data_IF_814965977534
#
_entry.id   IF_814965977534
#
_cell.length_a   1.000
_cell.length_b   1.000
_cell.length_c   1.000
_cell.angle_alpha   90.00
_cell.angle_beta   90.00
_cell.angle_gamma   90.00
#
_symmetry.space_group_name_H-M   'P 1'
#
loop_
_entity.id
_entity.type
_entity.pdbx_description
1 polymer ?
#
# COMPACT_ATOMS: atom_id res chain seq x y z
N UNK A 1 -20.51 2.78 8.78
CA UNK A 1 -19.68 2.37 9.23
C UNK A 1 -19.10 1.76 8.02
N UNK A 2 -17.37 1.88 7.90
CA UNK A 2 -16.57 0.85 6.74
C UNK A 2 -15.84 -0.13 7.47
N UNK A 3 -16.22 -1.40 6.65
CA UNK A 3 -14.94 -2.25 7.02
C UNK A 3 -13.60 -1.99 7.41
N UNK A 4 -12.64 -2.70 8.23
CA UNK A 4 -11.33 -2.23 7.89
C UNK A 4 -10.83 -3.17 6.52
N UNK A 5 -11.10 -3.42 5.87
CA UNK A 5 -10.85 -4.22 4.81
C UNK A 5 -11.14 -2.34 3.54
N UNK A 6 -11.94 -2.19 3.59
CA UNK A 6 -12.52 -0.92 2.87
C UNK A 6 -11.54 -0.06 3.39
N UNK A 7 -11.50 0.34 4.04
CA UNK A 7 -9.79 1.46 4.47
C UNK A 7 -8.75 1.08 3.81
N UNK A 8 -8.59 -0.33 4.10
CA UNK A 8 -7.31 -0.95 3.26
C UNK A 8 -7.23 -0.61 1.79
N UNK A 9 -8.39 -1.01 1.36
CA UNK A 9 -8.65 -1.05 -0.30
C UNK A 9 -8.65 0.39 -1.13
N UNK A 10 -9.22 1.66 -0.26
CA UNK A 10 -9.16 2.69 -0.46
C UNK A 10 -8.74 3.32 -0.23
N UNK A 11 -8.00 3.46 0.88
CA UNK A 11 -6.64 4.10 1.21
C UNK A 11 -5.18 3.72 1.11
N UNK A 12 -4.74 2.79 1.71
CA UNK A 12 -3.66 1.82 2.10
C UNK A 12 -3.52 1.11 0.55
N UNK A 13 -4.03 0.86 -0.11
CA UNK A 13 -3.40 -0.35 -1.47
C UNK A 13 -2.61 0.97 -2.04
N UNK A 14 -4.17 1.89 -2.78
CA UNK A 14 -4.03 2.91 -3.53
C UNK A 14 -2.41 3.74 -3.58
N UNK A 15 -2.14 3.77 -2.50
CA UNK A 15 -1.41 4.90 -1.85
C UNK A 15 0.02 4.02 -1.77
N UNK A 16 0.13 3.12 -1.87
CA UNK A 16 1.45 1.72 -1.47
C UNK A 16 1.60 1.27 -2.88
N UNK A 17 0.71 1.06 -3.59
CA UNK A 17 0.73 0.91 -5.87
C UNK A 17 1.65 2.59 -6.13
N UNK A 18 0.81 3.46 -5.77
CA UNK A 18 1.66 4.87 -5.83
C UNK A 18 2.79 4.75 -5.13
N UNK A 19 3.01 5.14 -4.18
CA UNK A 19 4.57 5.11 -3.44
C UNK A 19 5.83 4.07 -3.94
N UNK A 20 4.95 2.76 -3.50
CA UNK A 20 5.74 1.19 -4.72
C UNK A 20 6.19 2.25 -5.97
N UNK A 21 5.62 2.37 -6.52
CA UNK A 21 6.10 3.00 -8.23
C UNK A 21 6.99 3.78 -7.96
N UNK A 22 6.98 5.08 -7.38
CA UNK A 22 7.59 6.17 -7.04
C UNK A 22 9.19 5.86 -7.11
N UNK A 23 9.05 4.64 -5.44
CA UNK A 23 10.27 4.20 -5.02
C UNK A 23 11.22 3.49 -6.12
N UNK A 24 10.59 2.80 -6.74
CA UNK A 24 11.17 1.94 -8.20
C UNK A 24 11.21 2.80 -9.39
N UNK A 25 10.68 3.70 -9.60
CA UNK A 25 11.43 4.68 -10.74
C UNK A 25 12.90 5.37 -9.68
N UNK A 26 12.91 5.77 -8.75
CA UNK A 26 13.48 6.99 -8.43
C UNK A 26 14.80 6.01 -7.71
N UNK A 27 14.56 5.55 -6.97
CA UNK A 27 16.03 4.86 -5.75
C UNK A 27 16.51 3.84 -7.17
N UNK A 28 15.72 2.82 -7.87
CA UNK A 28 15.81 1.52 -8.68
C UNK A 28 16.04 1.96 -10.06
N UNK A 29 15.84 3.07 -10.76
CA UNK A 29 15.72 3.81 -12.22
C UNK A 29 14.76 2.45 -12.88
N UNK A 30 14.17 1.98 -12.66
CA UNK A 30 13.36 1.30 -13.32
C UNK A 30 12.10 1.88 -14.58
N UNK A 31 11.56 2.07 -15.35
CA UNK A 31 11.07 2.59 -16.38
C UNK A 31 9.14 2.00 -16.08
N UNK A 32 8.83 3.09 -16.57
CA UNK A 32 7.49 2.91 -16.07
C UNK A 32 6.57 1.24 -17.40
N UNK A 33 7.23 0.81 -18.08
CA UNK A 33 6.96 -0.13 -18.78
C UNK A 33 7.75 -1.28 -18.01
N UNK A 34 8.63 -1.27 -17.47
CA UNK A 34 9.10 -2.43 -16.40
C UNK A 34 8.18 -2.56 -15.04
N UNK A 35 7.86 -1.67 -14.51
CA UNK A 35 7.11 -1.38 -13.31
C UNK A 35 5.65 -1.94 -13.81
N UNK A 36 5.08 -1.25 -15.03
CA UNK A 36 3.79 -1.88 -15.79
C UNK A 36 3.80 -3.33 -15.63
N UNK A 37 5.13 -4.10 -16.08
CA UNK A 37 4.91 -5.32 -15.86
C UNK A 37 4.80 -6.27 -15.28
N UNK A 38 5.45 -5.61 -14.07
CA UNK A 38 5.93 -6.33 -12.76
C UNK A 38 4.43 -6.06 -11.81
N UNK A 39 3.83 -5.21 -12.02
CA UNK A 39 2.49 -5.05 -11.34
C UNK A 39 1.23 -5.42 -11.91
N UNK A 40 1.43 -6.24 -13.52
CA UNK A 40 0.33 -6.74 -13.78
C UNK A 40 -0.57 -5.36 -14.31
N UNK A 41 -0.09 -4.31 -15.00
CA UNK A 41 -1.08 -3.34 -15.28
C UNK A 41 -0.38 -2.85 -16.62
N UNK A 42 -1.44 -1.64 -17.06
CA UNK A 42 -1.02 -0.91 -18.34
C UNK A 42 0.31 0.42 -17.97
N UNK A 43 1.02 0.53 -18.48
CA UNK A 43 2.02 1.81 -18.46
C UNK A 43 1.11 3.13 -17.90
N UNK A 44 0.36 3.04 -18.35
CA UNK A 44 -0.86 4.39 -18.34
C UNK A 44 -1.36 4.19 -17.05
N UNK A 45 -1.71 3.14 -16.20
CA UNK A 45 -2.00 2.91 -15.02
C UNK A 45 -1.00 3.45 -13.96
N UNK A 46 0.63 2.76 -14.35
CA UNK A 46 1.81 3.24 -13.59
C UNK A 46 1.67 4.87 -13.82
N UNK A 47 1.57 5.65 -15.22
CA UNK A 47 1.79 7.02 -15.50
C UNK A 47 0.52 7.92 -14.22
N UNK A 48 -0.60 7.38 -13.90
CA UNK A 48 -1.16 7.85 -13.03
C UNK A 48 -0.85 7.77 -11.55
N UNK A 49 -0.04 6.26 -11.48
CA UNK A 49 0.42 6.11 -9.92
C UNK A 49 1.15 7.35 -9.86
N UNK A 50 2.12 7.88 -10.54
CA UNK A 50 3.25 8.69 -10.30
C UNK A 50 2.51 9.98 -10.26
N UNK A 51 1.12 10.27 -11.19
CA UNK A 51 1.12 11.84 -11.19
C UNK A 51 0.07 11.70 -9.83
N UNK A 52 -0.48 10.52 -9.39
CA UNK A 52 -1.72 10.98 -8.26
C UNK A 52 -1.22 11.10 -6.92
N UNK A 53 0.20 11.19 -6.56
CA UNK A 53 0.74 11.31 -5.33
C UNK A 53 1.38 12.86 -4.79
N UNK A 54 0.67 13.75 -6.20
CA UNK A 54 0.54 15.04 -5.79
C UNK A 54 -0.12 15.09 -4.73
N UNK A 55 0.19 15.73 -3.25
CA UNK A 55 -0.89 15.97 -2.50
C UNK A 55 -0.98 15.04 -1.15
N UNK A 56 -0.58 13.32 -1.32
CA UNK A 56 -0.12 12.16 -0.83
C UNK A 56 -1.75 11.67 -0.39
N UNK A 57 -1.74 10.54 0.94
CA UNK A 57 -3.20 10.13 1.12
C UNK A 57 -3.62 11.33 2.56
N UNK A 58 -4.24 12.28 2.89
CA UNK A 58 -4.46 13.41 3.87
C UNK A 58 -4.67 12.44 4.98
N UNK A 59 -5.40 11.08 4.90
CA UNK A 59 -5.30 10.30 6.07
C UNK A 59 -3.67 9.82 6.62
N UNK A 60 -2.94 9.30 5.83
CA UNK A 60 -1.55 8.60 5.63
C UNK A 60 -0.93 9.85 6.24
N UNK A 61 -0.78 10.68 5.61
CA UNK A 61 0.10 11.87 5.96
C UNK A 61 0.01 12.65 7.40
N UNK A 62 -1.43 12.70 7.65
CA UNK A 62 -1.90 13.32 8.85
C UNK A 62 -1.32 11.79 9.97
N UNK A 63 -1.20 10.69 9.97
CA UNK A 63 -1.09 9.61 10.46
C UNK A 63 0.06 9.28 11.18
N UNK A 64 0.11 9.45 12.88
CA UNK A 64 1.39 9.13 13.62
C UNK A 64 2.41 8.23 12.72
N UNK A 65 1.91 7.21 12.24
CA UNK A 65 2.26 5.57 11.70
C UNK A 65 2.92 6.46 10.11
N UNK A 66 2.81 7.14 9.47
CA UNK A 66 3.34 7.74 8.49
C UNK A 66 4.72 7.49 8.18
N UNK A 67 5.46 7.93 8.48
CA UNK A 67 7.22 7.37 8.35
C UNK A 67 7.77 6.17 8.32
N UNK A 68 7.00 5.35 9.39
CA UNK A 68 7.05 4.16 9.46
C UNK A 68 6.48 3.18 8.21
N UNK A 69 5.08 3.78 7.62
CA UNK A 69 4.59 3.15 6.22
C UNK A 69 5.37 3.64 5.43
N UNK A 70 6.02 4.73 5.06
CA UNK A 70 6.85 5.17 4.14
C UNK A 70 8.07 3.99 4.04
N UNK A 71 8.95 4.14 5.29
CA UNK A 71 9.92 2.90 5.65
C UNK A 71 9.51 1.66 5.26
N UNK A 72 8.39 1.19 5.05
CA UNK A 72 7.94 -0.06 5.55
C UNK A 72 8.08 -0.29 3.42
N UNK A 73 7.69 0.65 2.79
CA UNK A 73 7.28 0.83 1.10
C UNK A 73 8.39 1.17 0.53
N UNK A 74 9.64 1.53 1.44
CA UNK A 74 10.64 1.64 0.94
C UNK A 74 11.43 0.52 0.98
N UNK A 75 11.78 -0.41 1.80
CA UNK A 75 11.79 -1.60 2.12
C UNK A 75 11.18 -2.73 1.13
N UNK A 76 10.13 -2.12 1.03
CA UNK A 76 9.37 -3.52 0.14
C UNK A 76 9.49 -3.30 -1.21
N UNK A 77 9.94 -1.85 -1.42
CA UNK A 77 10.53 -1.76 -2.98
C UNK A 77 11.62 -2.20 -3.57
N UNK A 78 12.93 -2.26 -2.39
CA UNK A 78 14.27 -3.03 -2.16
C UNK A 78 13.86 -4.31 -2.73
N UNK A 79 12.94 -5.26 -1.89
CA UNK A 79 13.10 -6.31 -2.30
C UNK A 79 12.03 -6.89 -3.27
N UNK A 80 10.84 -6.18 -4.11
CA UNK A 80 10.39 -6.06 -5.09
C UNK A 80 11.71 -5.98 -6.22
N UNK A 81 12.57 -5.35 -6.21
CA UNK A 81 13.48 -4.76 -7.10
C UNK A 81 14.60 -6.12 -7.06
N UNK A 82 14.75 -7.06 -6.15
CA UNK A 82 15.24 -8.13 -5.79
C UNK A 82 14.68 -9.56 -6.40
N UNK A 83 13.18 -9.19 -6.69
CA UNK A 83 12.35 -10.27 -7.20
C UNK A 83 10.86 -10.03 -6.81
N UNK A 84 10.84 -9.75 -5.85
CA UNK A 84 9.30 -10.08 -5.20
C UNK A 84 8.44 -9.55 -6.09
N UNK A 85 6.88 -10.33 -6.11
CA UNK A 85 6.29 -9.80 -6.80
C UNK A 85 5.02 -8.72 -6.08
N UNK A 86 4.18 -8.26 -7.01
CA UNK A 86 3.45 -7.25 -6.58
C UNK A 86 2.50 -7.88 -5.40
N UNK A 87 1.86 -8.84 -5.21
CA UNK A 87 0.96 -9.36 -4.31
C UNK A 87 1.45 -9.48 -3.23
N UNK A 88 2.66 -10.10 -3.24
CA UNK A 88 3.47 -10.72 -2.00
C UNK A 88 3.91 -8.83 -1.18
N UNK A 89 4.31 -8.43 -2.11
CA UNK A 89 4.15 -6.79 -1.82
C UNK A 89 3.53 -5.79 -0.90
N UNK A 90 1.92 -5.72 -1.78
CA UNK A 90 0.80 -5.77 -0.99
C UNK A 90 0.85 -6.18 -0.18
N UNK A 91 0.38 -7.60 0.16
CA UNK A 91 0.19 -8.43 1.74
C UNK A 91 1.17 -7.84 2.47
N UNK A 92 2.28 -8.15 2.38
CA UNK A 92 3.26 -7.33 3.57
C UNK A 92 3.21 -6.31 4.13
N UNK A 93 2.65 -5.03 3.03
CA UNK A 93 2.37 -3.72 3.44
C UNK A 93 0.84 -3.32 4.31
N UNK A 94 -0.08 -4.48 3.53
CA UNK A 94 -1.28 -4.49 4.37
C UNK A 94 -1.00 -5.18 5.77
N UNK A 95 -0.56 -6.46 6.10
CA UNK A 95 -0.19 -6.92 7.25
C UNK A 95 0.53 -6.08 7.96
N UNK A 96 1.23 -5.40 7.68
CA UNK A 96 1.89 -4.26 8.28
C UNK A 96 1.19 -3.26 8.78
N UNK A 97 0.27 -2.25 8.17
CA UNK A 97 -1.22 -2.01 8.46
C UNK A 97 -2.07 -2.57 9.62
N UNK A 98 -2.23 -3.89 9.41
CA UNK A 98 -3.11 -4.21 10.22
C UNK A 98 -2.74 -4.42 12.00
N UNK A 99 -1.39 -4.77 11.97
CA UNK A 99 -0.54 -4.82 13.11
C UNK A 99 -0.07 -3.70 14.10
N UNK A 100 0.35 -2.92 12.99
CA UNK A 100 0.70 -1.62 13.97
C UNK A 100 0.19 -0.63 14.71
N UNK A 101 -1.56 -0.84 13.86
CA UNK A 101 -2.72 0.26 15.04
C UNK A 101 -2.85 1.35 13.94
N UNK A 102 -2.36 1.43 12.63
CA UNK A 102 -2.35 2.51 11.37
C UNK A 102 -4.01 2.23 10.86
N UNK A 103 -4.52 0.93 11.08
CA UNK A 103 -6.33 1.02 10.90
C UNK A 103 -7.07 1.65 11.96
N UNK A 104 -6.91 1.71 13.24
CA UNK A 104 -7.58 2.71 14.29
C UNK A 104 -7.12 4.21 13.63
N UNK A 105 -6.43 4.68 13.56
CA UNK A 105 -5.94 6.18 13.28
C UNK A 105 -7.24 6.28 11.87
N UNK A 106 -6.52 5.76 10.78
CA UNK A 106 -7.35 5.89 9.77
C UNK A 106 -8.72 5.64 9.75
N UNK A 107 -9.50 4.72 10.96
CA UNK A 107 -11.07 5.16 11.21
C UNK A 107 -11.30 5.55 11.73
N UNK A 108 -10.84 6.20 12.84
CA UNK A 108 -11.09 7.84 13.95
C UNK A 108 -11.34 9.40 12.83
N UNK A 109 -9.62 9.21 12.00
CA UNK A 109 -9.89 10.26 11.22
C UNK A 109 -10.79 10.49 10.53
N UNK A 110 -11.17 9.54 9.53
CA UNK A 110 -13.07 9.13 9.00
C UNK A 110 -14.42 9.53 9.72
N UNK A 111 -13.99 9.69 10.88
CA UNK A 111 -15.14 10.26 11.67
C UNK A 111 -16.18 8.77 12.38
N UNK A 112 -15.69 7.98 12.42
CA UNK A 112 -15.94 6.64 13.07
C UNK A 112 -15.88 6.43 14.78
N UNK A 113 -16.64 6.10 15.39
CA UNK A 113 -16.25 5.87 16.92
C UNK A 113 -16.82 4.74 16.90
N UNK A 114 -16.22 3.47 18.13
CA UNK A 114 -16.37 2.35 18.10
C UNK A 114 -15.01 1.33 17.93
N UNK A 115 -15.22 0.28 18.79
CA UNK A 115 -14.39 -0.57 18.77
C UNK A 115 -13.94 -2.00 17.95
N UNK A 116 -15.41 -1.72 17.14
CA UNK A 116 -15.36 -3.06 16.12
C UNK A 116 -14.42 -2.67 14.90
N UNK A 117 -13.00 -2.71 14.80
CA UNK A 117 -11.88 -3.27 13.87
C UNK A 117 -11.68 -4.68 13.80
N UNK A 118 -12.57 -5.60 13.97
CA UNK A 118 -12.72 -7.18 14.41
C UNK A 118 -13.14 -7.29 12.61
N UNK A 119 -11.93 -7.80 11.76
CA UNK A 119 -11.89 -8.54 10.89
C UNK A 119 -10.37 -9.16 10.46
N UNK A 120 -10.45 -10.56 11.46
CA UNK A 120 -9.05 -10.98 11.82
C UNK A 120 -8.12 -11.52 10.76
N UNK A 121 -8.68 -12.22 9.63
CA UNK A 121 -7.90 -12.98 8.65
C UNK A 121 -8.64 -12.54 7.33
N UNK A 122 -7.15 -12.38 6.43
CA UNK A 122 -7.35 -12.56 5.13
C UNK A 122 -6.93 -13.54 4.51
N UNK A 123 -7.90 -14.30 3.47
CA UNK A 123 -6.70 -15.61 3.85
C UNK A 123 -5.90 -15.38 2.22
N UNK A 124 -4.22 -15.78 2.93
CA UNK A 124 -3.32 -15.80 1.98
C UNK A 124 -4.22 -16.70 1.23
N UNK A 125 -3.79 -16.36 -0.48
CA UNK A 125 -4.02 -17.21 -1.46
C UNK A 125 -2.55 -18.05 -1.73
N UNK A 126 -2.45 -19.16 -0.83
CA UNK A 126 -1.16 -20.25 -1.13
C UNK A 126 -1.34 -20.31 -2.50
N UNK A 127 -0.88 -20.62 -3.59
CA UNK A 127 -1.07 -21.21 -4.73
C UNK A 127 -0.90 -22.63 -4.48
N UNK A 128 -2.17 -23.39 -4.98
CA UNK A 128 -2.09 -24.60 -5.17
C UNK A 128 -0.99 -25.52 -6.25
N UNK A 129 -0.45 -25.33 -5.63
CA UNK A 129 0.90 -26.48 -6.23
C UNK A 129 0.01 -28.19 -6.73
#
# INVERSE_FOLDING_TARGET
>A
MKMPCELIVTHVLPTAKGALAKELVTRHGMTQVEIAKKFGVTSAAVSQYLKGIRGGNSLIDKSAYRDDFYQMISRTADQMYQGMNINDALCQICEYVKNCGMLKALYVFEGFSGDQLACFECPKIIEIK
#
